data_IF_514486864101
#
_entry.id   IF_514486864101
#
_cell.length_a   1.000
_cell.length_b   1.000
_cell.length_c   1.000
_cell.angle_alpha   90.00
_cell.angle_beta   90.00
_cell.angle_gamma   90.00
#
_symmetry.space_group_name_H-M   'P 1'
#
loop_
_entity.id
_entity.type
_entity.pdbx_description
1 polymer ?
#
# COMPACT_ATOMS: atom_id res chain seq x y z
N UNK A 1 -21.35 5.97 -75.07
CA UNK A 1 -20.34 5.94 -74.08
C UNK A 1 -20.37 6.83 -73.18
N UNK A 2 -21.47 6.78 -72.30
CA UNK A 2 -20.52 8.20 -71.05
C UNK A 2 -21.57 7.58 -70.11
N UNK A 3 -20.36 6.99 -68.96
CA UNK A 3 -21.43 6.31 -67.79
C UNK A 3 -21.57 7.42 -66.47
N UNK A 4 -22.20 8.58 -66.23
CA UNK A 4 -22.20 9.04 -64.94
C UNK A 4 -22.17 8.42 -63.38
N UNK A 5 -21.18 8.35 -62.86
CA UNK A 5 -20.80 8.18 -61.44
C UNK A 5 -21.59 9.43 -60.72
N UNK A 6 -22.32 9.11 -59.79
CA UNK A 6 -22.84 10.33 -58.69
C UNK A 6 -21.80 9.34 -57.41
N UNK A 7 -21.20 10.48 -56.97
CA UNK A 7 -20.26 10.22 -55.78
C UNK A 7 -21.09 11.07 -54.59
N UNK A 8 -21.92 9.99 -53.60
CA UNK A 8 -22.71 10.24 -52.90
C UNK A 8 -21.26 10.68 -51.62
N UNK A 9 -21.06 11.50 -50.82
CA UNK A 9 -20.39 11.55 -50.05
C UNK A 9 -21.45 11.59 -48.50
N UNK A 10 -21.42 10.66 -47.77
CA UNK A 10 -21.59 10.73 -46.33
C UNK A 10 -20.95 11.41 -45.46
N UNK A 11 -21.46 12.46 -44.49
CA UNK A 11 -20.87 13.19 -43.98
C UNK A 11 -21.39 12.61 -42.78
N UNK A 12 -20.75 11.87 -41.82
CA UNK A 12 -20.76 11.11 -40.89
C UNK A 12 -20.56 12.53 -39.56
N UNK A 13 -21.93 13.26 -39.39
CA UNK A 13 -21.16 14.14 -38.06
C UNK A 13 -21.46 12.91 -36.64
N UNK A 14 -20.23 12.26 -35.85
CA UNK A 14 -20.33 12.40 -35.08
C UNK A 14 -21.08 13.44 -33.82
N UNK A 15 -22.00 13.51 -33.09
CA UNK A 15 -22.57 14.37 -32.34
C UNK A 15 -21.72 13.51 -31.17
N UNK A 16 -21.07 14.05 -30.19
CA UNK A 16 -20.87 13.90 -29.20
C UNK A 16 -22.01 14.01 -28.23
N UNK A 17 -22.62 12.75 -27.45
CA UNK A 17 -22.94 12.99 -26.51
C UNK A 17 -22.61 12.86 -24.72
N UNK A 18 -22.11 14.09 -24.64
CA UNK A 18 -21.91 14.36 -23.07
C UNK A 18 -23.12 13.86 -22.44
N UNK A 19 -22.15 13.01 -21.27
CA UNK A 19 -23.10 11.66 -20.39
C UNK A 19 -23.50 12.94 -19.46
N UNK A 20 -24.78 12.88 -18.69
CA UNK A 20 -25.32 13.80 -17.70
C UNK A 20 -24.61 13.66 -16.49
N UNK A 21 -23.87 12.66 -16.13
CA UNK A 21 -22.87 12.68 -15.17
C UNK A 21 -20.95 12.58 -15.05
N UNK A 22 -21.15 13.08 -16.41
CA UNK A 22 -19.66 13.15 -17.09
C UNK A 22 -18.92 14.08 -16.19
N UNK A 23 -17.87 14.46 -15.92
CA UNK A 23 -16.77 15.65 -14.89
C UNK A 23 -15.64 15.62 -15.92
N UNK A 24 -14.68 16.61 -15.19
CA UNK A 24 -13.38 16.65 -15.92
C UNK A 24 -12.31 15.66 -14.71
N UNK A 25 -11.74 15.37 -15.21
CA UNK A 25 -10.09 14.85 -14.53
C UNK A 25 -8.93 15.95 -14.15
N UNK A 26 -8.98 16.64 -13.39
CA UNK A 26 -7.79 17.75 -12.95
C UNK A 26 -6.73 17.34 -12.37
N UNK A 27 -5.62 18.40 -12.50
CA UNK A 27 -4.30 18.55 -11.73
C UNK A 27 -4.22 19.74 -10.35
N UNK A 28 -4.31 19.36 -9.40
CA UNK A 28 -4.18 20.71 -8.22
C UNK A 28 -2.97 20.69 -8.03
N UNK A 29 -2.27 22.13 -8.19
CA UNK A 29 -0.99 22.64 -7.38
C UNK A 29 -1.14 23.11 -6.39
N UNK A 30 -0.73 22.47 -5.21
CA UNK A 30 -1.42 23.55 -3.55
C UNK A 30 0.25 24.33 -3.50
N UNK A 31 0.13 25.50 -3.56
CA UNK A 31 1.28 26.39 -3.13
C UNK A 31 1.28 26.50 -1.25
N UNK A 32 0.48 26.92 -0.51
CA UNK A 32 0.39 26.91 0.92
C UNK A 32 -0.77 26.37 1.33
N UNK A 33 -0.92 26.22 3.12
CA UNK A 33 -2.15 25.57 3.92
C UNK A 33 -3.42 26.19 3.64
N UNK A 34 -3.37 27.76 2.88
CA UNK A 34 -4.48 28.03 2.74
C UNK A 34 -5.21 27.56 1.51
N UNK A 35 -4.79 27.41 0.68
CA UNK A 35 -5.23 26.63 -0.48
C UNK A 35 -5.72 25.20 -0.42
N UNK A 36 -5.37 24.67 0.52
CA UNK A 36 -5.70 22.94 0.86
C UNK A 36 -6.99 23.22 1.77
N UNK A 37 -7.86 23.89 2.20
CA UNK A 37 -8.84 23.97 2.95
C UNK A 37 -9.81 24.84 1.84
N UNK A 38 -9.28 25.40 0.90
CA UNK A 38 -10.06 25.92 -0.37
C UNK A 38 -10.22 24.91 -1.58
N UNK A 39 -9.14 24.13 -1.67
CA UNK A 39 -9.50 22.66 -2.52
C UNK A 39 -10.57 21.90 -1.76
N UNK A 40 -10.33 21.46 -0.59
CA UNK A 40 -11.31 20.31 0.22
C UNK A 40 -12.69 21.04 -0.06
N UNK A 41 -12.87 22.68 0.64
CA UNK A 41 -14.14 23.22 0.58
C UNK A 41 -14.81 22.86 -1.15
N UNK A 42 -13.89 23.26 -2.29
CA UNK A 42 -14.95 22.88 -3.70
C UNK A 42 -15.05 21.84 -4.29
N UNK A 43 -13.60 20.95 -3.57
CA UNK A 43 -13.89 19.51 -4.34
C UNK A 43 -13.86 18.18 -3.54
N UNK A 44 -13.63 18.21 -2.35
CA UNK A 44 -14.47 17.76 -0.85
C UNK A 44 -12.54 16.90 -0.58
N UNK A 45 -11.94 16.01 -1.87
CA UNK A 45 -11.15 15.22 -1.58
C UNK A 45 -10.14 15.05 -2.87
N UNK A 46 -8.78 14.72 -2.91
CA UNK A 46 -8.03 14.33 -3.99
C UNK A 46 -8.47 12.86 -4.48
N UNK A 47 -8.11 11.97 -5.31
CA UNK A 47 -8.13 11.06 -6.11
C UNK A 47 -6.40 10.64 -5.42
N UNK A 48 -5.48 10.93 -5.95
CA UNK A 48 -4.05 10.92 -5.58
C UNK A 48 -3.28 12.17 -5.76
N UNK A 49 -2.25 11.84 -5.13
CA UNK A 49 -1.47 12.73 -4.94
C UNK A 49 0.51 12.47 -4.99
N UNK A 50 0.99 13.41 -5.46
CA UNK A 50 2.61 13.63 -5.13
C UNK A 50 3.19 14.88 -5.09
N UNK A 51 3.55 14.83 -3.72
CA UNK A 51 4.36 16.20 -3.34
C UNK A 51 2.99 16.93 -2.77
N UNK A 52 3.27 17.90 -3.25
CA UNK A 52 1.85 19.16 -3.29
C UNK A 52 0.90 19.68 -4.75
N UNK A 53 0.79 18.26 -5.52
CA UNK A 53 0.62 18.35 -7.06
C UNK A 53 -1.11 17.13 -6.63
N UNK A 54 -1.88 17.33 -7.12
CA UNK A 54 -3.07 16.55 -6.17
C UNK A 54 -4.20 16.01 -8.04
N UNK A 55 -4.42 14.99 -7.86
CA UNK A 55 -5.60 14.39 -9.00
C UNK A 55 -6.78 14.66 -8.33
N UNK A 56 -8.01 15.00 -9.22
CA UNK A 56 -9.17 15.96 -8.53
C UNK A 56 -9.92 15.06 -9.54
N UNK A 57 -11.55 15.05 -9.17
CA UNK A 57 -12.56 14.84 -9.99
C UNK A 57 -13.19 16.26 -10.18
N UNK A 58 -13.30 16.93 -11.12
CA UNK A 58 -14.39 18.00 -10.91
C UNK A 58 -15.07 18.50 -12.18
N UNK A 59 -16.05 19.40 -11.42
CA UNK A 59 -17.17 19.83 -12.20
C UNK A 59 -16.63 20.96 -13.26
N UNK A 60 -17.71 21.69 -14.25
CA UNK A 60 -17.09 22.84 -15.17
C UNK A 60 -16.87 24.20 -13.62
N UNK A 61 -18.54 23.85 -12.91
CA UNK A 61 -18.56 25.22 -11.97
C UNK A 61 -17.12 25.00 -10.87
N UNK A 62 -17.06 23.64 -10.15
CA UNK A 62 -15.77 23.94 -9.11
C UNK A 62 -14.16 23.95 -9.65
N UNK A 63 -14.36 23.60 -11.27
CA UNK A 63 -13.12 24.24 -11.69
C UNK A 63 -13.10 25.91 -12.18
N UNK A 64 -13.75 25.97 -12.23
CA UNK A 64 -13.74 27.40 -12.37
C UNK A 64 -13.76 28.35 -10.84
N UNK A 65 -14.03 27.55 -9.49
CA UNK A 65 -14.30 28.05 -8.56
C UNK A 65 -12.71 28.05 -8.01
N UNK A 66 -11.87 27.04 -8.23
CA UNK A 66 -10.51 26.65 -8.19
C UNK A 66 -9.90 28.06 -9.08
N UNK A 67 -10.19 27.78 -9.78
CA UNK A 67 -9.47 29.13 -10.87
C UNK A 67 -9.90 30.40 -10.30
N UNK A 68 -10.69 30.95 -9.76
CA UNK A 68 -11.01 31.90 -9.29
C UNK A 68 -10.05 32.22 -7.83
N UNK A 69 -10.29 31.13 -6.72
CA UNK A 69 -9.42 30.99 -5.54
C UNK A 69 -8.05 31.27 -5.66
N UNK A 70 -7.54 31.01 -7.00
CA UNK A 70 -5.65 31.33 -7.43
C UNK A 70 -5.63 29.56 -7.05
N UNK A 71 -5.64 29.13 -7.54
CA UNK A 71 -5.88 27.31 -7.99
C UNK A 71 -5.43 27.34 -9.08
N UNK A 72 -3.50 26.65 -8.77
CA UNK A 72 -3.01 26.52 -10.32
C UNK A 72 -3.53 25.15 -10.44
N UNK A 73 -4.81 24.83 -11.58
CA UNK A 73 -5.26 24.03 -12.20
C UNK A 73 -5.27 23.44 -13.53
N UNK A 74 -4.82 22.37 -13.93
CA UNK A 74 -4.80 22.27 -15.26
C UNK A 74 -5.99 20.82 -16.02
N UNK A 75 -7.05 21.11 -16.32
CA UNK A 75 -7.39 19.55 -16.74
C UNK A 75 -6.60 18.95 -17.97
N UNK A 76 -6.84 17.97 -17.36
CA UNK A 76 -6.07 16.63 -18.19
C UNK A 76 -6.80 15.86 -19.07
N UNK A 77 -7.97 15.72 -17.95
CA UNK A 77 -9.40 14.63 -19.42
C UNK A 77 -10.23 15.26 -19.08
N UNK A 78 -11.32 15.59 -20.09
CA UNK A 78 -12.53 15.65 -20.45
C UNK A 78 -13.68 14.78 -20.62
N UNK A 79 -14.88 14.89 -20.02
CA UNK A 79 -15.96 14.03 -21.00
C UNK A 79 -15.68 12.39 -19.67
N UNK A 80 -15.27 12.16 -18.52
CA UNK A 80 -15.35 10.93 -17.70
C UNK A 80 -16.16 10.72 -17.03
N UNK A 81 -16.39 9.66 -16.96
CA UNK A 81 -17.29 8.98 -16.21
C UNK A 81 -16.52 8.40 -14.84
N UNK A 82 -16.25 8.46 -13.24
CA UNK A 82 -15.65 8.39 -12.55
C UNK A 82 -15.45 7.24 -12.17
N UNK A 83 -16.43 5.97 -11.87
CA UNK A 83 -16.42 4.86 -12.15
C UNK A 83 -16.05 3.93 -13.05
N UNK A 84 -15.51 4.45 -14.43
CA UNK A 84 -15.31 4.21 -15.54
C UNK A 84 -13.51 4.21 -15.51
N UNK A 85 -13.06 4.90 -14.68
CA UNK A 85 -11.73 5.08 -14.37
C UNK A 85 -10.53 4.22 -13.45
N UNK A 86 -9.70 4.37 -13.83
CA UNK A 86 -8.88 3.59 -12.94
C UNK A 86 -7.29 4.45 -12.87
N UNK A 87 -7.17 4.28 -11.56
CA UNK A 87 -5.46 4.73 -11.35
C UNK A 87 -4.47 3.28 -11.56
N UNK A 88 -3.79 3.53 -12.15
CA UNK A 88 -2.60 2.00 -12.60
C UNK A 88 -1.45 2.85 -12.63
N UNK A 89 -0.87 2.12 -11.36
CA UNK A 89 0.07 2.19 -10.84
C UNK A 89 1.50 0.98 -11.39
N UNK A 90 2.98 1.59 -11.59
CA UNK A 90 3.74 0.65 -12.40
C UNK A 90 4.06 -0.45 -11.57
N UNK A 91 4.37 -1.60 -11.93
CA UNK A 91 4.61 -2.93 -11.41
C UNK A 91 5.83 -2.78 -10.19
N UNK A 92 5.71 -3.35 -9.08
CA UNK A 92 6.98 -3.05 -8.38
C UNK A 92 8.40 -3.56 -8.79
N UNK A 93 8.19 -5.13 -9.97
CA UNK A 93 9.16 -5.82 -10.55
C UNK A 93 9.04 -4.63 -11.71
N UNK A 94 10.52 -4.14 -12.10
CA UNK A 94 11.02 -3.37 -13.16
C UNK A 94 11.46 -4.41 -14.51
N UNK A 95 11.19 -5.52 -14.59
CA UNK A 95 11.37 -6.44 -15.94
C UNK A 95 9.93 -6.23 -16.56
N UNK A 96 8.46 -6.20 -15.88
CA UNK A 96 7.66 -5.63 -16.35
C UNK A 96 7.57 -4.35 -17.00
N UNK A 97 7.79 -3.89 -18.49
CA UNK A 97 7.92 -2.52 -18.95
C UNK A 97 6.24 -2.72 -19.95
N UNK A 98 5.65 -1.77 -19.61
CA UNK A 98 4.74 -1.48 -20.58
C UNK A 98 5.43 -0.35 -21.95
N UNK A 99 5.13 -1.25 -22.52
CA UNK A 99 5.71 -0.45 -24.16
C UNK A 99 4.41 0.60 -24.64
N UNK A 100 3.08 0.58 -24.38
CA UNK A 100 2.29 1.34 -24.62
C UNK A 100 0.97 1.27 -23.75
N UNK A 101 0.60 2.53 -22.92
CA UNK A 101 -0.43 2.21 -22.24
C UNK A 101 -1.59 2.35 -22.70
N UNK A 102 -1.54 3.11 -24.09
CA UNK A 102 -2.84 3.49 -24.58
C UNK A 102 -3.37 2.05 -25.75
N UNK A 103 -2.76 0.96 -25.18
CA UNK A 103 -3.42 -0.29 -25.63
C UNK A 103 -4.46 -0.65 -24.96
N UNK A 104 -4.88 -0.39 -23.96
CA UNK A 104 -5.60 -0.83 -22.99
C UNK A 104 -6.44 0.28 -22.25
N UNK A 105 -6.50 1.43 -23.11
CA UNK A 105 -7.42 2.54 -23.40
C UNK A 105 -6.95 3.60 -23.12
N UNK A 106 -7.84 5.06 -22.73
CA UNK A 106 -7.63 6.24 -23.12
C UNK A 106 -7.01 6.20 -21.55
N UNK A 107 -5.43 6.25 -21.48
CA UNK A 107 -5.01 6.42 -20.68
C UNK A 107 -3.86 8.08 -20.86
N UNK A 108 -3.34 8.32 -19.77
CA UNK A 108 -3.08 9.72 -19.57
C UNK A 108 -1.27 9.23 -18.17
N UNK A 109 -0.58 9.69 -18.67
CA UNK A 109 0.80 9.64 -17.75
C UNK A 109 0.16 11.05 -16.53
N UNK A 110 0.90 10.08 -15.24
CA UNK A 110 0.42 11.22 -13.93
C UNK A 110 2.69 11.34 -13.44
N UNK A 111 2.38 11.80 -12.04
CA UNK A 111 3.63 11.45 -11.63
C UNK A 111 3.98 10.58 -11.49
N UNK A 112 5.59 10.14 -11.30
CA UNK A 112 6.04 8.87 -10.59
C UNK A 112 5.61 7.71 -11.15
N UNK A 113 5.32 7.75 -12.87
CA UNK A 113 5.32 6.61 -13.45
C UNK A 113 3.54 5.97 -13.26
N UNK A 114 2.62 6.75 -12.73
CA UNK A 114 1.27 6.35 -12.78
C UNK A 114 0.69 6.85 -13.34
N UNK A 115 -0.36 6.26 -13.72
CA UNK A 115 -1.61 6.54 -15.31
C UNK A 115 -2.66 6.47 -14.84
N UNK A 116 -3.55 7.40 -15.10
CA UNK A 116 -5.17 7.36 -15.19
C UNK A 116 -5.36 7.09 -16.67
N UNK A 117 -6.63 5.41 -16.64
CA UNK A 117 -7.11 4.98 -17.97
C UNK A 117 -7.96 4.69 -17.43
N UNK A 118 -8.73 4.36 -18.41
CA UNK A 118 -10.41 3.54 -18.52
C UNK A 118 -9.57 2.29 -19.10
N UNK A 119 -9.92 1.21 -18.03
CA UNK A 119 -9.67 0.12 -17.46
C UNK A 119 -10.79 -0.83 -17.67
N UNK A 120 -11.91 -1.00 -18.62
CA UNK A 120 -12.76 -2.36 -18.12
C UNK A 120 -12.07 -3.13 -17.23
N UNK A 121 -13.19 -4.24 -16.11
CA UNK A 121 -12.78 -4.80 -15.10
C UNK A 121 -11.92 -6.14 -15.27
N UNK A 122 -12.54 -6.37 -16.73
CA UNK A 122 -11.93 -7.32 -17.41
C UNK A 122 -10.05 -7.55 -17.62
N UNK A 123 -10.03 -6.12 -17.96
CA UNK A 123 -8.90 -5.85 -18.89
C UNK A 123 -7.99 -5.52 -17.39
N UNK A 124 -8.50 -5.15 -15.94
CA UNK A 124 -8.11 -5.10 -15.38
C UNK A 124 -7.05 -5.92 -14.64
N UNK A 125 -7.76 -6.95 -14.46
CA UNK A 125 -7.22 -8.02 -13.75
C UNK A 125 -6.32 -9.04 -14.43
N UNK A 126 -6.74 -8.62 -16.32
CA UNK A 126 -5.50 -9.10 -17.21
C UNK A 126 -4.10 -8.20 -16.92
N UNK A 127 -4.32 -6.72 -16.80
CA UNK A 127 -3.28 -6.13 -16.65
C UNK A 127 -2.58 -6.32 -15.46
N UNK A 128 -2.89 -6.43 -14.43
CA UNK A 128 -2.25 -6.93 -13.09
C UNK A 128 -1.78 -8.25 -13.31
N UNK A 129 -2.36 -9.61 -13.88
CA UNK A 129 -1.61 -10.48 -14.55
C UNK A 129 -0.65 -10.72 -15.17
N UNK A 130 -0.82 -9.61 -16.16
CA UNK A 130 0.50 -9.97 -17.42
C UNK A 130 1.72 -8.87 -17.39
N UNK A 131 1.03 -7.52 -16.47
CA UNK A 131 2.22 -6.70 -16.32
C UNK A 131 2.54 -6.62 -14.45
N UNK A 132 1.82 -7.20 -14.26
CA UNK A 132 2.11 -6.75 -12.36
C UNK A 132 1.75 -5.39 -12.09
N UNK A 133 1.03 -4.55 -13.38
CA UNK A 133 0.72 -3.39 -12.98
C UNK A 133 -0.50 -3.21 -11.89
N UNK A 134 -1.29 -2.55 -11.22
CA UNK A 134 -2.05 -2.29 -9.87
C UNK A 134 -2.55 -1.38 -10.47
N UNK A 135 -4.32 -2.18 -10.21
CA UNK A 135 -5.36 -1.25 -10.82
C UNK A 135 -6.23 -0.85 -10.30
N UNK A 136 -6.84 0.21 -9.82
CA UNK A 136 -7.45 1.01 -8.35
C UNK A 136 -8.06 1.69 -9.02
N UNK A 137 -9.61 1.48 -9.04
CA UNK A 137 -10.59 2.57 -9.76
C UNK A 137 -10.87 3.62 -8.68
N UNK A 138 -10.71 4.66 -9.11
CA UNK A 138 -10.99 5.88 -8.95
C UNK A 138 -12.00 6.32 -7.77
N UNK A 139 -13.22 5.74 -7.84
CA UNK A 139 -14.18 5.87 -6.66
C UNK A 139 -13.39 5.03 -5.63
N UNK A 140 -12.67 4.20 -5.32
CA UNK A 140 -12.12 3.75 -3.96
C UNK A 140 -11.70 4.69 -3.33
N UNK A 141 -10.92 5.34 -4.03
CA UNK A 141 -9.77 6.55 -4.03
C UNK A 141 -10.24 7.81 -2.99
N UNK A 142 -9.86 8.36 -2.00
CA UNK A 142 -9.96 9.24 -1.32
C UNK A 142 -8.80 9.78 -0.53
N UNK A 143 -8.33 10.87 -0.97
CA UNK A 143 -6.87 11.26 -0.20
C UNK A 143 -7.46 13.11 0.17
N UNK A 144 -7.28 12.90 1.58
CA UNK A 144 -7.13 14.77 1.65
C UNK A 144 -6.16 15.24 1.26
N UNK A 145 -6.75 16.67 1.00
CA UNK A 145 -5.48 17.31 0.78
C UNK A 145 -4.53 18.11 1.64
N UNK A 146 -3.08 18.15 1.34
CA UNK A 146 -2.30 18.84 2.18
C UNK A 146 -1.62 19.46 1.44
N UNK A 147 -0.22 20.39 2.08
CA UNK A 147 0.55 20.82 1.59
C UNK A 147 2.04 20.54 2.59
N UNK A 148 3.06 20.51 1.98
CA UNK A 148 4.12 20.43 2.22
C UNK A 148 5.32 21.60 1.78
N UNK A 149 5.59 22.67 2.86
CA UNK A 149 6.31 23.25 2.19
C UNK A 149 7.76 22.97 2.00
N UNK A 150 8.43 23.79 1.22
CA UNK A 150 9.54 23.55 0.40
C UNK A 150 10.68 23.12 1.06
N UNK A 151 10.54 23.77 2.31
CA UNK A 151 11.56 23.98 3.70
C UNK A 151 11.29 22.56 4.40
N UNK A 152 10.45 22.18 4.44
CA UNK A 152 9.83 21.05 4.89
C UNK A 152 10.30 19.97 4.24
N UNK A 153 10.32 20.08 3.14
CA UNK A 153 10.28 18.89 1.54
C UNK A 153 11.95 18.78 1.70
N UNK A 154 12.93 19.49 1.86
CA UNK A 154 14.08 19.82 1.82
C UNK A 154 14.89 19.42 3.50
N UNK A 155 14.19 19.51 4.20
CA UNK A 155 14.41 18.85 5.54
C UNK A 155 14.25 17.72 5.88
N UNK A 156 12.98 17.09 5.00
CA UNK A 156 12.49 15.29 5.39
C UNK A 156 13.62 14.79 4.08
N UNK A 157 14.07 15.39 3.34
CA UNK A 157 15.12 15.08 2.72
C UNK A 157 16.55 14.78 3.30
N UNK A 158 17.06 15.72 4.78
CA UNK A 158 17.85 15.54 5.75
C UNK A 158 17.59 16.00 7.17
N UNK A 159 17.23 14.78 8.04
CA UNK A 159 16.69 15.37 9.32
C UNK A 159 15.56 14.80 10.00
N UNK A 160 14.91 13.70 10.17
CA UNK A 160 15.15 13.28 12.00
C UNK A 160 14.72 14.22 12.76
N UNK A 161 13.13 14.22 12.60
CA UNK A 161 11.84 14.13 13.39
C UNK A 161 10.74 14.10 12.97
N UNK A 162 10.41 13.02 13.11
CA UNK A 162 8.70 13.01 13.17
C UNK A 162 8.27 13.60 14.25
N UNK A 163 6.68 14.32 14.12
CA UNK A 163 6.38 14.45 15.50
C UNK A 163 5.52 13.67 16.10
N UNK A 164 6.58 12.89 16.94
CA UNK A 164 6.02 11.44 17.72
C UNK A 164 4.82 11.49 18.32
N UNK A 165 3.98 12.93 18.57
CA UNK A 165 2.95 12.88 19.23
C UNK A 165 1.84 12.44 18.70
N UNK A 166 1.33 12.12 17.17
CA UNK A 166 0.26 11.88 16.70
C UNK A 166 0.05 10.24 16.65
N UNK A 167 0.55 10.04 16.13
CA UNK A 167 0.85 8.35 15.32
C UNK A 167 0.87 7.38 16.87
N UNK A 168 2.05 8.01 17.67
CA UNK A 168 2.60 6.92 18.67
C UNK A 168 1.05 7.32 19.94
N UNK A 169 0.48 8.28 19.93
CA UNK A 169 -0.92 8.24 20.51
C UNK A 169 -1.64 7.36 19.82
N UNK A 170 -1.73 6.46 18.96
CA UNK A 170 -2.77 5.85 18.64
C UNK A 170 -2.56 4.38 18.86
N UNK A 171 -0.86 3.97 19.34
CA UNK A 171 -0.79 2.54 20.22
C UNK A 171 -1.54 2.18 21.29
N UNK A 172 -1.82 0.88 20.99
CA UNK A 172 -3.25 0.78 22.32
C UNK A 172 -3.05 -0.35 23.09
N UNK A 173 -2.46 -0.15 23.99
CA UNK A 173 -1.27 -1.70 25.20
C UNK A 173 -2.72 -2.28 25.47
N UNK A 174 -4.07 -1.96 25.13
CA UNK A 174 -4.68 -3.55 25.29
C UNK A 174 -4.58 -4.33 23.89
N UNK A 175 -3.88 -3.64 22.80
CA UNK A 175 -4.36 -4.42 21.62
C UNK A 175 -2.83 -4.92 21.88
N UNK A 176 -1.33 -4.61 22.52
CA UNK A 176 -0.29 -5.13 22.07
C UNK A 176 -0.58 -5.94 23.31
N UNK A 177 -0.76 -5.81 24.55
CA UNK A 177 -1.61 -7.38 25.27
C UNK A 177 -2.27 -8.82 24.61
N UNK A 178 -3.23 -7.91 23.87
CA UNK A 178 -4.15 -8.70 23.69
C UNK A 178 -3.46 -9.50 22.17
N UNK A 179 -2.57 -9.10 21.54
CA UNK A 179 -2.03 -9.87 20.75
C UNK A 179 -0.83 -11.27 21.38
N UNK A 180 -0.33 -10.15 21.95
CA UNK A 180 0.92 -11.08 22.91
C UNK A 180 0.43 -12.40 23.85
N UNK A 181 -0.65 -12.13 24.53
CA UNK A 181 -1.17 -13.34 25.05
C UNK A 181 -1.85 -14.04 24.76
N UNK A 182 -2.12 -13.78 22.86
CA UNK A 182 -3.03 -14.71 22.05
C UNK A 182 -1.75 -15.44 21.66
N UNK A 183 -0.64 -14.62 20.72
CA UNK A 183 0.55 -15.67 20.89
C UNK A 183 1.10 -16.38 22.06
N UNK A 184 1.10 -16.58 23.03
CA UNK A 184 1.64 -17.06 23.90
C UNK A 184 0.62 -18.29 24.02
N UNK A 185 -1.08 -18.00 24.10
CA UNK A 185 -2.29 -19.18 23.90
C UNK A 185 -1.74 -20.04 23.34
N UNK A 186 -0.83 -19.96 21.76
CA UNK A 186 -0.77 -21.35 21.23
C UNK A 186 0.10 -22.06 21.45
N UNK A 187 0.54 -21.93 23.29
CA UNK A 187 1.83 -22.65 23.20
C UNK A 187 3.25 -22.83 23.35
N UNK A 188 3.38 -23.26 22.44
CA UNK A 188 4.31 -22.83 21.30
C UNK A 188 4.77 -22.98 20.51
N UNK A 189 4.88 -21.92 19.03
CA UNK A 189 4.85 -21.67 17.61
C UNK A 189 6.65 -22.71 17.11
N UNK A 190 6.56 -23.99 17.39
CA UNK A 190 7.73 -24.10 17.40
C UNK A 190 7.18 -24.80 15.77
N UNK A 191 8.24 -24.77 14.78
CA UNK A 191 8.16 -24.85 13.06
C UNK A 191 7.29 -26.32 12.92
N UNK A 192 7.53 -27.47 13.74
CA UNK A 192 7.05 -28.93 13.83
C UNK A 192 5.81 -29.19 14.13
N UNK A 193 4.94 -28.02 14.39
CA UNK A 193 3.51 -28.18 15.43
C UNK A 193 2.65 -27.37 14.43
N UNK A 194 1.71 -27.74 14.85
CA UNK A 194 0.31 -27.05 14.37
C UNK A 194 0.11 -25.79 14.44
N UNK A 195 0.87 -25.69 16.24
CA UNK A 195 0.58 -24.11 16.46
C UNK A 195 1.31 -23.38 15.27
N UNK A 196 2.20 -23.73 15.14
CA UNK A 196 2.62 -22.47 14.19
C UNK A 196 1.25 -22.25 12.84
N UNK A 197 1.03 -22.96 12.41
CA UNK A 197 -0.03 -23.07 11.08
C UNK A 197 -1.18 -22.18 12.00
N UNK A 198 -1.53 -22.33 13.12
CA UNK A 198 -2.63 -21.53 13.47
C UNK A 198 -2.63 -20.25 13.89
N UNK A 199 -1.15 -20.19 14.07
CA UNK A 199 -0.89 -18.60 14.49
C UNK A 199 -0.43 -17.72 13.29
N UNK A 200 -0.10 -18.84 11.93
CA UNK A 200 -0.18 -17.67 10.54
C UNK A 200 -1.97 -17.59 10.28
N UNK A 201 -2.62 -18.16 10.26
CA UNK A 201 -3.86 -18.59 10.27
C UNK A 201 -4.34 -17.11 10.90
N UNK A 202 -4.34 -16.92 12.40
CA UNK A 202 -4.46 -16.04 13.08
C UNK A 202 -4.18 -14.62 12.38
N UNK A 203 -2.80 -14.41 12.41
CA UNK A 203 -2.38 -12.79 11.63
C UNK A 203 -2.57 -12.83 10.25
N UNK A 204 -3.09 -13.49 9.46
CA UNK A 204 -3.66 -13.44 8.21
C UNK A 204 -5.08 -12.85 8.68
N UNK A 205 -6.06 -13.68 9.55
CA UNK A 205 -7.32 -13.07 9.72
C UNK A 205 -7.30 -11.82 10.47
N UNK A 206 -6.15 -11.41 11.24
CA UNK A 206 -6.41 -9.93 11.75
C UNK A 206 -5.89 -9.01 10.44
N UNK A 207 -5.26 -9.29 9.85
CA UNK A 207 -4.86 -8.26 8.64
C UNK A 207 -5.64 -8.37 7.56
N UNK A 208 -6.46 -9.30 7.11
CA UNK A 208 -8.00 -8.71 6.55
C UNK A 208 -9.20 -8.23 7.04
N UNK A 209 -9.31 -8.40 8.72
CA UNK A 209 -10.05 -7.59 9.76
C UNK A 209 -10.00 -6.50 9.26
N UNK A 210 -8.99 -6.07 9.30
CA UNK A 210 -7.91 -4.49 8.84
C UNK A 210 -8.43 -4.18 7.94
N UNK A 211 -8.74 -4.52 6.67
CA UNK A 211 -8.98 -4.34 5.30
C UNK A 211 -8.04 -4.42 4.71
N UNK A 212 -6.61 -5.09 4.78
CA UNK A 212 -5.84 -5.45 3.82
C UNK A 212 -6.20 -6.47 2.84
N UNK A 213 -6.19 -6.06 1.73
CA UNK A 213 -6.60 -7.18 0.66
C UNK A 213 -5.43 -7.72 -0.07
N UNK A 214 -3.89 -7.11 0.51
CA UNK A 214 -2.44 -7.81 -0.19
C UNK A 214 -1.60 -8.56 0.44
N UNK A 215 -3.12 -9.74 1.17
CA UNK A 215 -2.24 -10.70 2.52
C UNK A 215 -1.60 -12.01 2.12
N UNK A 216 -0.23 -12.53 2.02
CA UNK A 216 0.05 -13.22 1.10
C UNK A 216 1.12 -14.31 2.72
N UNK A 217 0.68 -15.76 2.40
CA UNK A 217 2.07 -16.62 3.10
C UNK A 217 3.06 -17.16 2.18
N UNK A 218 3.86 -16.22 1.86
CA UNK A 218 5.10 -16.86 0.85
C UNK A 218 5.89 -18.05 1.51
N UNK A 219 5.45 -19.67 0.90
CA UNK A 219 6.02 -20.82 1.61
C UNK A 219 7.66 -21.29 0.94
N UNK A 220 7.94 -21.74 1.97
CA UNK A 220 9.41 -22.02 1.33
C UNK A 220 9.77 -23.68 2.51
N UNK A 221 10.74 -24.30 1.95
CA UNK A 221 10.63 -26.02 2.50
C UNK A 221 12.18 -25.93 3.44
N UNK A 222 12.17 -26.28 4.39
CA UNK A 222 12.78 -26.39 5.48
C UNK A 222 13.01 -27.90 6.62
N UNK A 223 14.11 -28.61 5.95
CA UNK A 223 14.13 -29.75 6.76
C UNK A 223 12.73 -30.59 6.47
N UNK A 224 12.35 -31.09 5.68
CA UNK A 224 11.32 -31.88 5.13
C UNK A 224 9.98 -31.34 5.36
N UNK A 225 9.92 -30.01 5.55
CA UNK A 225 8.57 -29.49 5.73
C UNK A 225 8.15 -28.10 5.24
N UNK A 226 7.12 -27.90 4.74
CA UNK A 226 6.91 -26.23 4.27
C UNK A 226 6.85 -25.81 5.60
N UNK A 227 7.32 -24.21 5.32
CA UNK A 227 6.85 -22.99 6.40
C UNK A 227 6.49 -22.22 6.12
N UNK A 228 6.21 -20.84 6.50
CA UNK A 228 5.14 -19.36 5.64
C UNK A 228 5.63 -18.93 6.58
N UNK A 229 6.01 -17.69 5.49
CA UNK A 229 6.14 -16.09 6.44
C UNK A 229 4.65 -16.06 6.51
N UNK A 230 4.41 -14.68 7.55
CA UNK A 230 3.48 -14.30 6.70
C UNK A 230 3.60 -13.08 6.26
N UNK A 231 2.55 -11.99 5.21
CA UNK A 231 3.29 -10.54 4.26
C UNK A 231 2.07 -10.14 4.15
N UNK A 232 2.09 -8.68 3.99
CA UNK A 232 1.16 -7.77 3.81
C UNK A 232 2.28 -6.79 3.13
N UNK A 233 1.57 -6.58 1.53
CA UNK A 233 1.84 -5.17 1.02
C UNK A 233 1.01 -4.04 1.11
N UNK A 234 1.11 -2.97 2.09
CA UNK A 234 0.60 -1.69 1.84
C UNK A 234 1.28 -0.67 0.75
N UNK A 235 0.68 -0.75 -0.05
CA UNK A 235 1.03 0.46 -0.96
C UNK A 235 1.24 1.77 -1.07
N UNK A 236 2.43 2.37 -1.06
CA UNK A 236 2.90 4.01 -0.85
C UNK A 236 1.81 4.50 -1.90
N UNK A 237 1.23 5.81 -1.57
CA UNK A 237 0.54 6.58 -2.57
C UNK A 237 1.34 7.36 -3.89
N UNK A 238 2.66 7.97 -2.83
CA UNK A 238 3.33 8.65 -3.95
C UNK A 238 4.69 7.69 -4.83
N UNK A 239 4.93 6.80 -3.93
CA UNK A 239 6.33 6.33 -3.85
C UNK A 239 6.01 5.31 -3.80
N UNK A 240 5.30 4.32 -4.80
CA UNK A 240 5.07 2.87 -4.72
C UNK A 240 6.11 1.91 -4.54
N UNK A 241 7.24 2.16 -5.43
CA UNK A 241 8.49 1.59 -5.78
C UNK A 241 9.46 1.59 -5.03
N UNK A 242 9.34 2.53 -3.65
CA UNK A 242 10.17 2.40 -2.44
C UNK A 242 9.71 1.99 -1.08
N UNK A 243 10.10 0.86 -0.46
CA UNK A 243 9.88 -0.21 0.29
C UNK A 243 10.53 0.07 1.33
N UNK A 244 9.59 0.35 2.64
CA UNK A 244 10.06 0.09 3.67
C UNK A 244 9.23 -1.58 4.37
N UNK A 245 10.15 -2.33 5.29
CA UNK A 245 9.90 -3.58 5.38
C UNK A 245 9.59 -3.61 7.07
N UNK A 246 9.00 -3.76 7.56
CA UNK A 246 8.92 -4.17 8.89
C UNK A 246 8.40 -5.68 9.74
N UNK A 247 9.24 -6.00 10.40
CA UNK A 247 8.79 -7.42 10.72
C UNK A 247 9.24 -7.89 12.50
N UNK A 248 9.09 -8.99 12.85
CA UNK A 248 9.59 -9.77 13.84
C UNK A 248 9.26 -11.21 13.44
N UNK A 249 9.86 -12.21 13.98
CA UNK A 249 9.64 -13.73 14.01
C UNK A 249 8.53 -14.11 14.87
N UNK A 250 7.96 -14.97 14.14
CA UNK A 250 6.46 -14.88 14.95
C UNK A 250 6.88 -16.22 15.52
N UNK A 251 7.87 -17.50 15.16
CA UNK A 251 7.76 -18.40 15.44
C UNK A 251 8.39 -18.72 17.16
N UNK A 252 8.35 -19.48 18.19
CA UNK A 252 9.17 -19.53 19.33
C UNK A 252 9.32 -21.25 19.40
N UNK A 253 10.86 -21.10 20.49
CA UNK A 253 11.13 -23.04 20.74
C UNK A 253 10.90 -22.22 22.01
N UNK A 254 11.66 -23.70 22.62
CA UNK A 254 12.49 -23.85 23.86
C UNK A 254 13.61 -25.11 23.69
N UNK A 255 15.07 -24.58 24.37
CA UNK A 255 16.20 -24.93 23.79
C UNK A 255 16.34 -25.73 24.89
N UNK A 256 16.03 -26.67 25.84
CA UNK A 256 15.83 -27.52 26.70
C UNK A 256 15.63 -29.07 25.77
N UNK A 257 16.43 -29.81 26.86
CA UNK A 257 17.34 -31.47 25.92
C UNK A 257 16.23 -32.16 26.57
N UNK A 258 15.24 -32.07 27.16
CA UNK A 258 14.23 -32.63 27.73
C UNK A 258 12.92 -31.85 28.35
N UNK A 259 11.93 -31.94 28.31
CA UNK A 259 10.96 -33.05 26.96
C UNK A 259 11.41 -32.04 25.42
N UNK A 260 12.15 -31.25 24.87
CA UNK A 260 12.30 -30.83 23.78
C UNK A 260 11.49 -29.59 23.55
N UNK A 261 11.94 -29.21 22.35
CA UNK A 261 11.17 -27.78 21.75
C UNK A 261 9.74 -27.95 21.45
N UNK A 262 9.19 -28.92 21.42
CA UNK A 262 7.73 -29.17 21.13
C UNK A 262 6.73 -29.11 21.84
N UNK A 263 7.20 -28.41 23.28
CA UNK A 263 6.84 -28.20 24.60
C UNK A 263 6.03 -26.63 24.54
N UNK A 264 5.89 -25.98 25.80
CA UNK A 264 5.21 -25.43 26.01
C UNK A 264 6.55 -23.84 25.96
N UNK A 265 6.88 -23.39 24.95
CA UNK A 265 7.28 -22.19 24.75
C UNK A 265 6.57 -21.11 24.47
N UNK A 266 6.30 -20.33 25.51
CA UNK A 266 4.92 -19.11 25.24
C UNK A 266 5.76 -18.05 24.23
N UNK A 267 6.92 -18.27 24.10
CA UNK A 267 7.81 -17.16 23.25
C UNK A 267 7.41 -14.92 23.38
N UNK A 268 6.80 -15.06 24.79
CA UNK A 268 5.99 -13.69 25.01
C UNK A 268 7.40 -12.88 24.35
N UNK A 269 8.38 -12.49 25.14
CA UNK A 269 9.02 -11.61 24.59
C UNK A 269 10.36 -11.94 23.34
N UNK A 270 10.21 -13.09 23.34
CA UNK A 270 11.35 -14.30 22.23
C UNK A 270 10.06 -14.83 21.88
N UNK A 271 9.38 -14.42 20.37
CA UNK A 271 9.80 -13.18 20.10
C UNK A 271 8.06 -12.45 19.23
N UNK A 272 7.18 -12.78 20.53
CA UNK A 272 5.74 -12.52 20.69
C UNK A 272 6.01 -10.46 20.96
N UNK A 273 6.71 -10.20 21.49
CA UNK A 273 7.04 -8.70 21.51
C UNK A 273 7.38 -8.07 20.52
N UNK A 274 7.94 -8.66 19.34
CA UNK A 274 8.23 -7.76 17.78
C UNK A 274 7.31 -8.23 17.33
N UNK A 275 6.64 -9.75 16.98
CA UNK A 275 5.65 -9.60 16.02
C UNK A 275 4.31 -9.08 16.75
N UNK A 276 4.03 -8.51 18.11
CA UNK A 276 3.22 -7.58 18.50
C UNK A 276 3.11 -6.34 17.72
N UNK A 277 4.24 -5.59 18.06
CA UNK A 277 4.53 -4.47 17.43
C UNK A 277 4.49 -4.18 15.92
N UNK A 278 4.72 -5.50 15.28
CA UNK A 278 4.33 -5.66 13.63
C UNK A 278 3.04 -5.67 13.55
N UNK A 279 2.24 -6.70 14.52
CA UNK A 279 0.83 -6.29 13.89
C UNK A 279 -0.02 -5.07 14.43
N UNK A 280 0.64 -4.03 15.81
CA UNK A 280 -0.16 -2.91 16.35
C UNK A 280 0.47 -2.07 15.19
N UNK A 281 1.07 -1.91 14.74
CA UNK A 281 1.88 -0.96 13.22
C UNK A 281 0.82 -1.25 12.44
N UNK A 282 0.92 -2.30 11.60
CA UNK A 282 0.07 -2.71 10.57
C UNK A 282 -1.62 -2.18 10.82
N UNK A 283 -2.00 -2.90 11.73
CA UNK A 283 -3.40 -2.22 12.68
C UNK A 283 -3.62 -0.45 12.62
N UNK A 284 -2.75 0.28 13.13
CA UNK A 284 -2.76 1.84 13.13
C UNK A 284 -2.59 2.13 11.96
N UNK A 285 -2.17 2.17 10.77
CA UNK A 285 -1.33 2.09 9.68
C UNK A 285 -2.37 1.50 8.51
N UNK A 286 -3.38 1.00 8.61
CA UNK A 286 -4.57 0.23 7.49
C UNK A 286 -5.07 1.24 7.14
N UNK A 287 -5.56 2.41 7.81
CA UNK A 287 -6.44 3.46 7.01
C UNK A 287 -5.85 4.71 7.09
N UNK A 288 -4.58 4.62 7.03
CA UNK A 288 -3.50 5.87 6.75
C UNK A 288 -2.52 5.82 5.47
N UNK A 289 -3.13 6.84 4.61
CA UNK A 289 -2.36 6.73 3.74
C UNK A 289 -0.89 6.72 3.64
N UNK A 290 0.10 5.89 3.22
CA UNK A 290 1.81 6.10 3.41
C UNK A 290 2.53 6.95 1.85
N UNK A 291 3.44 7.48 2.42
CA UNK A 291 4.07 8.55 1.06
C UNK A 291 4.74 7.05 -0.02
N UNK A 292 5.10 6.01 0.76
CA UNK A 292 5.85 4.36 0.30
C UNK A 292 5.40 3.35 0.56
N UNK A 293 5.77 2.25 0.20
CA UNK A 293 5.28 1.00 0.43
C UNK A 293 5.84 0.42 1.51
N UNK A 294 4.63 0.20 2.27
CA UNK A 294 5.50 -0.72 3.56
C UNK A 294 4.59 -2.22 3.32
N UNK A 295 5.81 -3.30 3.91
CA UNK A 295 5.57 -4.47 3.60
C UNK A 295 6.05 -5.06 5.24
N UNK A 296 4.83 -5.36 5.63
CA UNK A 296 4.53 -6.07 7.39
C UNK A 296 4.87 -7.48 7.23
N UNK A 297 5.91 -8.27 8.07
CA UNK A 297 6.24 -9.59 7.52
C UNK A 297 6.65 -10.48 9.16
N UNK A 298 5.71 -10.72 9.68
CA UNK A 298 5.93 -11.68 10.55
C UNK A 298 6.61 -12.87 9.75
N UNK A 299 7.81 -13.23 10.21
CA UNK A 299 8.75 -14.15 9.90
C UNK A 299 9.00 -15.65 10.65
N UNK A 300 8.88 -16.50 9.71
CA UNK A 300 8.58 -18.17 10.83
C UNK A 300 10.07 -18.73 10.48
N UNK A 301 10.71 -19.56 11.36
CA UNK A 301 11.73 -20.51 11.32
C UNK A 301 12.89 -19.51 11.53
N UNK A 302 12.56 -18.54 12.35
CA UNK A 302 13.68 -17.54 12.76
C UNK A 302 14.81 -18.59 13.66
N UNK A 303 14.44 -19.35 14.57
CA UNK A 303 14.96 -19.91 15.61
C UNK A 303 15.82 -20.92 15.43
N UNK A 304 15.60 -21.66 14.16
CA UNK A 304 16.08 -22.67 13.45
C UNK A 304 16.94 -22.47 12.37
N UNK A 305 17.70 -21.22 12.31
CA UNK A 305 18.48 -20.36 11.78
C UNK A 305 18.21 -19.04 10.42
N UNK A 306 17.51 -18.39 10.90
CA UNK A 306 17.05 -17.55 10.12
C UNK A 306 16.22 -17.38 8.86
N UNK A 307 15.52 -18.86 8.77
CA UNK A 307 14.90 -19.14 7.50
C UNK A 307 14.32 -18.31 6.72
N UNK A 308 13.08 -18.08 7.47
CA UNK A 308 12.20 -16.96 6.97
C UNK A 308 13.08 -15.83 6.08
N UNK A 309 13.47 -14.93 7.12
CA UNK A 309 14.05 -14.22 6.86
C UNK A 309 14.73 -14.20 5.51
N UNK A 310 15.56 -15.36 5.61
CA UNK A 310 16.34 -15.01 4.80
C UNK A 310 15.92 -15.89 3.02
N UNK A 311 14.93 -16.65 3.23
CA UNK A 311 13.87 -16.43 2.02
C UNK A 311 13.35 -15.37 1.73
N UNK A 312 12.76 -14.11 2.42
CA UNK A 312 12.17 -13.40 1.92
C UNK A 312 13.35 -12.17 1.33
N UNK A 313 14.31 -12.40 1.70
CA UNK A 313 15.58 -11.06 1.04
C UNK A 313 15.59 -11.77 0.23
N UNK A 314 15.84 -13.68 -0.11
CA UNK A 314 16.38 -13.97 -1.26
C UNK A 314 15.67 -13.42 -2.94
N UNK A 315 13.93 -13.88 -2.33
CA UNK A 315 12.79 -13.06 -3.16
C UNK A 315 13.28 -11.44 -3.29
N UNK A 316 13.52 -10.58 -2.28
CA UNK A 316 13.66 -9.15 -2.62
C UNK A 316 14.52 -8.83 -3.31
N UNK A 317 15.73 -9.64 -3.10
CA UNK A 317 16.98 -9.66 -4.12
C UNK A 317 16.71 -10.26 -5.61
N UNK A 318 15.94 -11.19 -5.78
CA UNK A 318 15.21 -11.81 -7.51
C UNK A 318 14.52 -10.89 -7.62
N UNK A 319 13.45 -10.20 -7.62
CA UNK A 319 12.57 -9.02 -7.86
C UNK A 319 13.15 -7.78 -7.62
N UNK A 320 14.56 -7.60 -7.39
CA UNK A 320 14.96 -6.16 -7.82
C UNK A 320 13.85 -5.02 -6.76
N UNK A 321 13.68 -6.23 -5.48
CA UNK A 321 12.65 -4.90 -4.24
C UNK A 321 13.51 -3.54 -4.29
N UNK A 322 13.09 -2.63 -4.54
CA UNK A 322 13.88 -1.55 -3.63
C UNK A 322 13.55 -1.10 -2.83
N UNK A 323 14.42 -1.79 -1.54
CA UNK A 323 14.14 -1.76 -0.11
C UNK A 323 14.91 -0.63 0.47
N UNK A 324 14.39 0.66 1.13
CA UNK A 324 15.43 1.69 1.39
C UNK A 324 15.85 1.56 2.99
N UNK A 325 14.43 0.84 3.89
CA UNK A 325 15.24 0.88 5.14
C UNK A 325 14.19 -1.05 5.80
N UNK A 326 14.72 -1.73 6.85
CA UNK A 326 13.85 -2.70 7.58
C UNK A 326 14.54 -2.78 9.01
N UNK A 327 12.97 -2.56 9.62
CA UNK A 327 12.64 -2.37 10.78
C UNK A 327 12.69 -3.98 11.13
N UNK A 328 13.44 -4.61 11.94
CA UNK A 328 13.78 -5.90 12.90
C UNK A 328 13.17 -5.46 14.38
N UNK A 329 11.90 -6.35 15.12
CA UNK A 329 11.70 -6.01 16.33
C UNK A 329 11.68 -7.29 16.86
N UNK A 330 13.01 -7.38 17.70
CA UNK A 330 13.26 -8.93 18.27
C UNK A 330 13.36 -8.22 19.50
N UNK A 331 13.02 -9.14 20.28
CA UNK A 331 12.80 -8.44 22.34
C UNK A 331 12.62 -7.38 22.10
N UNK A 332 11.49 -6.62 22.54
CA UNK A 332 11.08 -5.15 22.58
C UNK A 332 10.31 -5.35 23.76
N UNK A 333 10.20 -6.23 24.97
CA UNK A 333 9.07 -6.66 25.59
C UNK A 333 9.52 -6.92 27.44
N UNK A 334 11.16 -7.00 27.66
CA UNK A 334 11.34 -7.04 28.84
C UNK A 334 12.28 -5.74 29.07
N UNK A 335 12.14 -4.86 30.07
CA UNK A 335 13.17 -4.32 30.60
C UNK A 335 13.56 -4.61 32.06
N UNK A 336 15.55 -4.39 32.33
CA UNK A 336 15.48 -4.76 33.75
C UNK A 336 15.62 -3.76 34.52
N UNK A 337 14.65 -1.94 34.37
CA UNK A 337 14.04 -1.36 35.38
C UNK A 337 12.90 -1.88 35.50
N UNK A 338 12.94 -2.21 37.07
CA UNK A 338 11.53 -2.27 37.41
C UNK A 338 10.94 -1.42 38.05
N UNK A 339 11.01 -0.37 37.37
CA UNK A 339 10.06 1.17 37.31
C UNK A 339 10.00 2.01 36.37
N UNK A 340 9.00 1.79 35.84
CA UNK A 340 8.86 2.27 34.46
C UNK A 340 7.93 3.96 34.28
N UNK A 341 8.51 4.60 35.55
CA UNK A 341 8.67 6.17 36.07
C UNK A 341 9.37 6.44 36.97
#
# INVERSE_FOLDING_TARGET
MRNLKYITSLLIVFLLIQSPNAGDLATVNIKNSFQVEVAESIVGSAITSSDNRFLVFTESSEFDLLKKAGLDVQIIMTDVERSEMSLVHPPLNPKFKITDMNSFGKSIALFNGMYVSQVSSNMAASLTISTGYKVVPLESLNVPFYFIPETVSSQLAGIEDFPYDSLANLVSQDSIFAFNTRLEAFQTRYIYTDSIDAARDWMVQKFLDWGYTDVTTPMFFYNGINCYNVMVVKPGYAEPDKVIVVGGHYDSITSTNEPGPMIFAPGSDDNGSGTTATLELARILADIPLRKTVIFIPFSAEEVGLVGSRFAAQNFLEDETNIEVMFNFDMIGYSTDANPD
#
